data_IF_890585444886
#
_entry.id   IF_890585444886
#
_cell.length_a   1.000
_cell.length_b   1.000
_cell.length_c   1.000
_cell.angle_alpha   90.00
_cell.angle_beta   90.00
_cell.angle_gamma   90.00
#
_symmetry.space_group_name_H-M   'P 1'
#
loop_
_entity.id
_entity.type
_entity.pdbx_description
1 polymer ?
#
# COMPACT_ATOMS: atom_id res chain seq x y z
N UNK A 1 -18.54 23.12 -20.88
CA UNK A 1 -17.37 23.33 -19.99
C UNK A 1 -16.98 22.08 -19.03
N UNK A 2 -18.27 21.52 -18.72
CA UNK A 2 -18.19 20.41 -17.87
C UNK A 2 -17.36 19.15 -18.01
N UNK A 3 -17.14 18.64 -19.65
CA UNK A 3 -17.00 17.36 -20.53
C UNK A 3 -15.25 17.46 -20.27
N UNK A 4 -14.61 18.72 -20.21
CA UNK A 4 -13.33 18.55 -20.40
C UNK A 4 -12.20 18.35 -19.36
N UNK A 5 -13.05 18.86 -17.79
CA UNK A 5 -12.47 18.23 -16.32
C UNK A 5 -12.27 16.66 -16.19
N UNK A 6 -13.51 15.75 -16.89
CA UNK A 6 -13.38 14.59 -16.37
C UNK A 6 -11.93 13.96 -17.05
N UNK A 7 -11.64 14.34 -18.28
CA UNK A 7 -10.18 13.79 -19.13
C UNK A 7 -9.44 13.93 -18.85
N UNK A 8 -9.22 14.83 -18.24
CA UNK A 8 -8.18 15.07 -17.86
C UNK A 8 -7.03 14.55 -16.27
N UNK A 9 -8.59 14.10 -15.74
CA UNK A 9 -8.10 13.95 -14.62
C UNK A 9 -7.67 12.08 -14.56
N UNK A 10 -8.59 11.68 -15.58
CA UNK A 10 -7.97 10.59 -16.09
C UNK A 10 -6.61 10.22 -16.67
N UNK A 11 -6.32 11.18 -17.52
CA UNK A 11 -4.79 10.76 -18.23
C UNK A 11 -3.86 10.80 -17.11
N UNK A 12 -4.11 11.74 -15.99
CA UNK A 12 -2.82 12.05 -15.24
C UNK A 12 -2.98 10.34 -14.26
N UNK A 13 -3.98 9.31 -14.20
CA UNK A 13 -3.91 7.96 -13.49
C UNK A 13 -3.10 6.97 -14.29
N UNK A 14 -2.67 7.11 -15.35
CA UNK A 14 -2.11 6.54 -16.54
C UNK A 14 -0.57 6.21 -16.01
N UNK A 15 0.03 7.12 -15.92
CA UNK A 15 1.43 7.99 -16.20
C UNK A 15 2.64 7.94 -14.78
N UNK A 16 1.59 8.14 -13.36
CA UNK A 16 2.37 8.23 -12.66
C UNK A 16 2.42 7.31 -11.44
N UNK A 17 1.67 6.11 -11.30
CA UNK A 17 1.76 5.07 -10.67
C UNK A 17 1.39 5.19 -8.77
N UNK A 18 1.44 6.73 -8.58
CA UNK A 18 1.33 7.26 -7.34
C UNK A 18 -0.25 7.36 -7.28
N UNK A 19 -1.38 7.16 -6.49
CA UNK A 19 -2.59 7.88 -6.37
C UNK A 19 -2.05 9.55 -5.35
N UNK A 20 -2.22 10.26 -6.24
CA UNK A 20 -1.90 11.51 -5.10
C UNK A 20 -3.06 11.60 -4.18
N UNK A 21 -2.62 11.66 -2.80
CA UNK A 21 -3.70 12.12 -1.80
C UNK A 21 -3.68 13.54 -1.93
N UNK A 22 -4.76 13.70 -2.65
CA UNK A 22 -5.71 14.82 -2.62
C UNK A 22 -6.29 14.84 -1.54
N UNK A 23 -5.87 15.73 -0.35
CA UNK A 23 -6.71 16.14 0.75
C UNK A 23 -7.85 16.85 0.40
N UNK A 24 -9.16 16.58 0.60
CA UNK A 24 -10.57 16.76 0.37
C UNK A 24 -10.39 18.04 1.40
N UNK A 25 -10.30 19.20 1.06
CA UNK A 25 -11.11 20.14 1.95
C UNK A 25 -12.48 20.06 1.70
N UNK A 26 -13.17 19.76 3.05
CA UNK A 26 -14.25 19.34 3.34
C UNK A 26 -15.52 19.47 1.88
N UNK A 27 -15.58 18.79 1.20
CA UNK A 27 -16.74 18.22 0.38
C UNK A 27 -17.50 16.84 0.17
N UNK A 28 -18.80 16.71 0.66
CA UNK A 28 -19.53 16.16 1.23
C UNK A 28 -19.02 14.24 0.56
N UNK A 29 -19.02 13.81 1.76
CA UNK A 29 -18.79 11.99 1.70
C UNK A 29 -20.40 11.35 0.68
N UNK A 30 -20.78 12.02 0.45
CA UNK A 30 -22.43 11.74 -0.37
C UNK A 30 -22.06 11.48 -1.72
N UNK A 31 -21.34 12.41 -2.41
CA UNK A 31 -21.03 12.36 -3.49
C UNK A 31 -20.12 11.21 -4.11
N UNK A 32 -18.86 10.82 -3.43
CA UNK A 32 -18.22 9.87 -3.70
C UNK A 32 -18.38 8.55 -3.96
N UNK A 33 -19.50 8.34 -2.44
CA UNK A 33 -19.95 7.35 -2.41
C UNK A 33 -21.06 6.56 -3.82
N UNK A 34 -22.19 7.87 -4.43
CA UNK A 34 -22.61 7.87 -5.50
C UNK A 34 -21.85 7.05 -6.48
N UNK A 35 -20.97 7.72 -7.18
CA UNK A 35 -19.87 7.92 -8.05
C UNK A 35 -19.21 6.24 -8.21
N UNK A 36 -18.65 6.15 -6.62
CA UNK A 36 -18.17 4.66 -6.72
C UNK A 36 -19.48 3.97 -6.90
N UNK A 37 -20.32 3.25 -6.40
CA UNK A 37 -21.50 3.25 -6.39
C UNK A 37 -22.26 2.49 -7.57
N UNK A 38 -21.99 3.78 -8.95
CA UNK A 38 -22.66 3.46 -10.07
C UNK A 38 -21.68 2.92 -10.98
N UNK A 39 -20.59 3.36 -10.85
CA UNK A 39 -19.27 2.52 -11.78
C UNK A 39 -19.21 1.04 -11.07
N UNK A 40 -19.52 0.29 -9.90
CA UNK A 40 -19.21 -0.66 -9.30
C UNK A 40 -21.00 -1.44 -9.89
N UNK A 41 -21.94 -0.71 -9.59
CA UNK A 41 -23.02 -1.37 -10.06
C UNK A 41 -23.08 -1.77 -11.72
N UNK A 42 -22.16 -1.08 -12.54
CA UNK A 42 -22.25 -1.21 -13.78
C UNK A 42 -21.40 -2.41 -14.09
N UNK A 43 -20.73 -3.19 -13.13
CA UNK A 43 -19.55 -4.02 -13.76
C UNK A 43 -19.98 -5.24 -12.92
N UNK A 44 -21.08 -5.13 -12.14
CA UNK A 44 -21.77 -5.94 -11.49
C UNK A 44 -22.98 -6.86 -12.12
N UNK A 45 -23.67 -6.31 -13.01
CA UNK A 45 -24.77 -6.87 -14.15
C UNK A 45 -24.81 -7.54 -15.43
N UNK A 46 -22.99 -7.87 -15.55
CA UNK A 46 -23.05 -8.80 -16.70
C UNK A 46 -22.36 -10.29 -16.05
N UNK A 47 -23.14 -11.13 -16.03
CA UNK A 47 -22.73 -12.56 -16.17
C UNK A 47 -23.23 -12.96 -14.88
N UNK A 48 -24.68 -13.95 -15.03
CA UNK A 48 -24.74 -14.85 -14.35
C UNK A 48 -24.17 -16.10 -15.23
N UNK A 49 -23.86 -17.16 -14.25
CA UNK A 49 -23.47 -18.85 -14.66
C UNK A 49 -23.45 -18.99 -13.75
N UNK A 50 -24.31 -20.14 -12.86
CA UNK A 50 -24.23 -20.74 -11.86
C UNK A 50 -23.43 -22.23 -12.22
N UNK A 51 -22.17 -22.40 -10.95
CA UNK A 51 -21.04 -23.35 -11.54
C UNK A 51 -20.84 -23.17 -10.17
N UNK A 52 -20.91 -24.84 -9.53
CA UNK A 52 -20.64 -25.58 -8.46
C UNK A 52 -19.41 -24.95 -7.36
N UNK A 53 -19.65 -24.65 -6.50
CA UNK A 53 -18.25 -24.33 -5.53
C UNK A 53 -17.73 -25.51 -4.97
N UNK A 54 -16.43 -25.47 -5.77
CA UNK A 54 -15.44 -26.12 -5.03
C UNK A 54 -14.59 -25.38 -4.45
N UNK A 55 -14.81 -25.15 -3.33
CA UNK A 55 -13.93 -24.93 -2.12
C UNK A 55 -12.04 -24.49 -2.75
N UNK A 56 -12.24 -23.71 -2.94
CA UNK A 56 -10.54 -23.28 -3.32
C UNK A 56 -9.80 -23.85 -2.19
N UNK A 57 -8.82 -24.96 -2.68
CA UNK A 57 -7.50 -25.20 -1.34
C UNK A 57 -6.81 -24.01 -0.90
N UNK A 58 -6.99 -23.08 -0.12
CA UNK A 58 -6.39 -21.68 -0.07
C UNK A 58 -4.79 -22.03 0.14
N UNK A 59 -4.27 -21.59 -1.36
CA UNK A 59 -2.71 -21.28 -1.29
C UNK A 59 -2.41 -20.06 -0.58
N UNK A 60 -1.50 -19.67 0.39
CA UNK A 60 -1.77 -18.81 1.00
C UNK A 60 -0.05 -18.34 0.19
N UNK A 61 -0.45 -17.31 -1.20
CA UNK A 61 0.83 -17.11 -1.80
C UNK A 61 1.52 -16.22 -1.14
N UNK A 62 1.37 -15.78 0.68
CA UNK A 62 2.18 -15.52 1.21
C UNK A 62 2.85 -15.90 2.46
N UNK A 63 2.19 -17.22 2.79
CA UNK A 63 2.54 -18.16 3.91
C UNK A 63 2.10 -17.43 5.32
N UNK A 64 1.48 -16.21 5.59
CA UNK A 64 1.00 -15.75 6.75
C UNK A 64 0.15 -14.55 6.99
N UNK A 65 -0.70 -14.09 6.20
CA UNK A 65 -1.76 -13.43 6.42
C UNK A 65 -3.13 -14.07 6.16
N UNK A 66 -4.21 -14.35 7.28
CA UNK A 66 -5.23 -15.21 7.38
C UNK A 66 -5.81 -14.43 7.92
N UNK A 67 -6.49 -13.67 7.33
CA UNK A 67 -7.75 -12.79 7.75
C UNK A 67 -9.07 -13.39 6.85
N UNK A 68 -9.70 -13.38 8.04
CA UNK A 68 -11.19 -13.65 7.29
C UNK A 68 -12.30 -12.45 6.62
N UNK A 69 -12.75 -12.70 5.39
CA UNK A 69 -13.43 -11.42 5.00
C UNK A 69 -14.94 -11.59 5.41
N UNK A 70 -15.51 -10.34 5.62
CA UNK A 70 -16.62 -10.65 5.79
C UNK A 70 -17.75 -9.83 4.76
N UNK A 71 -18.42 -10.89 4.04
CA UNK A 71 -19.25 -10.34 2.77
C UNK A 71 -20.74 -10.02 3.28
N UNK A 72 -21.30 -10.68 4.31
CA UNK A 72 -22.25 -10.53 4.48
C UNK A 72 -22.74 -9.28 5.50
N UNK A 73 -24.03 -8.72 5.34
CA UNK A 73 -24.69 -7.46 6.38
C UNK A 73 -23.99 -7.47 7.25
N UNK A 74 -23.62 -6.47 7.95
CA UNK A 74 -22.80 -6.54 9.31
C UNK A 74 -23.81 -6.26 10.44
N UNK A 75 -23.63 -7.11 11.30
CA UNK A 75 -23.87 -6.85 12.76
C UNK A 75 -24.13 -5.31 13.57
N UNK A 76 -25.06 -5.46 14.34
CA UNK A 76 -25.06 -4.17 15.24
C UNK A 76 -23.65 -4.11 15.51
N UNK A 77 -23.03 -4.94 16.40
CA UNK A 77 -22.00 -4.91 17.22
C UNK A 77 -20.85 -4.74 16.43
N UNK A 78 -20.63 -4.97 15.08
CA UNK A 78 -19.34 -5.08 14.35
C UNK A 78 -19.52 -3.87 13.55
N UNK A 79 -20.75 -2.93 13.53
CA UNK A 79 -20.93 -1.40 13.20
C UNK A 79 -20.87 -0.59 14.33
N UNK A 80 -20.97 -0.99 15.15
CA UNK A 80 -20.57 -0.60 16.65
C UNK A 80 -18.93 -0.39 17.11
N UNK A 81 -18.53 -1.98 16.78
CA UNK A 81 -16.96 -1.66 16.98
C UNK A 81 -16.47 -0.36 15.69
N UNK A 82 -16.44 -0.63 14.37
CA UNK A 82 -16.01 0.57 13.61
C UNK A 82 -16.64 1.80 13.90
N UNK A 83 -17.80 2.56 14.52
CA UNK A 83 -18.08 3.69 15.03
C UNK A 83 -17.20 3.75 15.88
N UNK A 84 -16.74 3.26 17.19
CA UNK A 84 -15.90 3.34 18.35
C UNK A 84 -14.55 3.46 17.73
N UNK A 85 -13.97 3.10 17.07
CA UNK A 85 -12.50 3.14 16.91
C UNK A 85 -12.54 4.36 15.84
N UNK A 86 -13.47 4.71 14.93
CA UNK A 86 -13.35 6.22 14.62
C UNK A 86 -13.43 7.28 15.54
N UNK A 87 -14.07 7.03 16.36
CA UNK A 87 -14.66 8.05 17.75
C UNK A 87 -13.26 8.03 18.59
N UNK A 88 -12.53 6.94 18.46
CA UNK A 88 -11.62 6.71 19.44
C UNK A 88 -11.58 6.53 20.82
N UNK A 89 -13.13 5.60 20.81
CA UNK A 89 -13.59 4.93 22.14
C UNK A 89 -13.00 3.91 22.60
N UNK A 90 -11.91 3.67 23.39
CA UNK A 90 -11.25 2.06 23.43
C UNK A 90 -11.60 1.55 24.11
N UNK A 91 -12.82 1.95 25.08
CA UNK A 91 -13.53 1.07 26.37
C UNK A 91 -14.52 0.52 25.19
N UNK A 92 -15.01 1.03 24.47
CA UNK A 92 -16.02 0.12 23.45
C UNK A 92 -15.78 -0.50 22.43
N UNK A 93 -14.15 -0.07 22.03
CA UNK A 93 -13.14 -1.08 21.36
C UNK A 93 -13.49 -2.40 22.35
N UNK A 94 -12.86 -2.32 23.54
CA UNK A 94 -12.61 -3.33 24.37
C UNK A 94 -13.36 -4.34 24.39
N UNK A 95 -14.66 -4.04 24.78
CA UNK A 95 -15.97 -4.61 24.96
C UNK A 95 -16.27 -5.21 24.23
N UNK A 96 -16.23 -4.77 22.27
CA UNK A 96 -16.77 -5.62 21.22
C UNK A 96 -15.91 -6.63 21.00
N UNK A 97 -14.67 -6.53 21.39
CA UNK A 97 -13.82 -7.56 20.93
C UNK A 97 -14.09 -8.45 22.09
N UNK A 98 -14.22 -8.62 23.41
CA UNK A 98 -14.36 -9.52 24.44
C UNK A 98 -15.71 -10.12 24.09
N UNK A 99 -16.67 -9.46 23.24
CA UNK A 99 -18.00 -10.03 22.48
C UNK A 99 -17.67 -11.17 22.05
N UNK A 100 -15.99 -11.42 21.36
CA UNK A 100 -15.56 -12.80 20.60
C UNK A 100 -15.40 -11.75 19.05
N UNK A 101 -15.54 -10.63 18.63
CA UNK A 101 -16.08 -9.86 17.31
C UNK A 101 -14.14 -10.48 16.80
N UNK A 102 -13.78 -10.50 15.53
CA UNK A 102 -12.95 -10.93 14.88
C UNK A 102 -11.70 -9.92 14.85
N UNK A 103 -10.94 -9.85 15.40
CA UNK A 103 -9.96 -8.78 15.55
C UNK A 103 -9.19 -8.84 14.08
N UNK A 104 -9.01 -9.92 13.29
CA UNK A 104 -8.64 -9.85 11.77
C UNK A 104 -9.37 -10.19 10.79
N UNK A 105 -10.67 -9.85 10.85
CA UNK A 105 -11.71 -10.23 9.71
C UNK A 105 -11.50 -8.65 9.18
N UNK A 106 -12.00 -8.94 7.59
CA UNK A 106 -11.72 -7.57 6.60
C UNK A 106 -12.94 -7.84 6.50
N UNK A 107 -13.43 -6.44 6.89
CA UNK A 107 -15.36 -6.06 6.91
C UNK A 107 -15.74 -5.31 5.34
N UNK A 108 -16.34 -5.77 4.28
CA UNK A 108 -16.28 -5.13 3.34
C UNK A 108 -17.55 -3.84 3.48
N UNK A 109 -18.12 -4.07 4.33
CA UNK A 109 -18.81 -2.91 4.32
C UNK A 109 -18.42 -1.55 5.02
N UNK A 110 -17.03 -1.58 6.14
CA UNK A 110 -16.03 -0.28 5.94
C UNK A 110 -14.50 -0.44 4.99
N UNK A 111 -14.78 -1.65 3.91
CA UNK A 111 -13.50 -2.16 3.05
C UNK A 111 -11.92 -1.96 3.91
N UNK A 112 -12.14 -2.65 5.42
CA UNK A 112 -11.17 -2.40 6.50
C UNK A 112 -11.03 -3.63 7.47
N UNK A 113 -10.26 -3.90 7.95
CA UNK A 113 -9.59 -4.39 9.15
C UNK A 113 -9.94 -3.30 10.21
N UNK A 114 -10.46 -3.63 11.79
CA UNK A 114 -10.35 -2.78 12.80
C UNK A 114 -9.03 -2.03 12.38
N UNK A 115 -7.81 -2.82 12.65
CA UNK A 115 -6.62 -1.73 12.74
C UNK A 115 -6.06 -1.20 11.38
N UNK A 116 -6.42 -1.21 10.53
CA UNK A 116 -6.22 -0.33 9.41
C UNK A 116 -7.44 0.40 9.44
N UNK A 117 -8.71 0.39 9.81
CA UNK A 117 -9.10 1.56 10.38
C UNK A 117 -8.59 2.60 11.69
N UNK A 118 -8.11 2.18 12.48
CA UNK A 118 -7.54 2.72 13.49
C UNK A 118 -6.13 3.41 12.78
N UNK A 119 -5.68 2.93 11.85
CA UNK A 119 -4.55 3.38 11.43
C UNK A 119 -4.51 4.50 10.71
N UNK A 120 -6.02 4.15 9.86
CA UNK A 120 -6.51 5.16 8.63
C UNK A 120 -6.95 7.03 9.59
N UNK A 121 -7.78 6.80 10.87
CA UNK A 121 -8.27 7.41 11.33
C UNK A 121 -7.55 8.11 12.27
N UNK A 122 -6.23 7.70 12.57
CA UNK A 122 -4.92 8.02 13.11
C UNK A 122 -4.96 7.72 15.11
N UNK A 123 -5.84 6.59 14.92
CA UNK A 123 -6.39 6.72 17.11
C UNK A 123 -5.18 5.70 17.13
N UNK A 124 -3.97 6.23 18.20
CA UNK A 124 -2.94 5.55 18.26
C UNK A 124 -2.92 4.55 19.68
N UNK A 125 -4.36 5.15 20.68
CA UNK A 125 -4.57 4.23 21.74
C UNK A 125 -5.12 2.84 21.38
N UNK A 126 -6.07 2.94 20.01
CA UNK A 126 -6.82 2.18 19.73
C UNK A 126 -6.04 0.97 18.54
N UNK A 127 -4.93 1.70 17.86
CA UNK A 127 -3.75 0.77 17.19
C UNK A 127 -3.15 -0.06 18.46
N UNK A 128 -2.69 0.32 19.68
CA UNK A 128 -1.97 -0.14 20.41
C UNK A 128 -2.85 -0.95 20.91
N UNK A 129 -4.05 -0.78 21.43
CA UNK A 129 -4.79 -1.86 21.96
C UNK A 129 -4.97 -3.05 20.88
N UNK A 130 -5.27 -2.48 20.22
CA UNK A 130 -5.71 -3.90 19.27
C UNK A 130 -4.58 -4.62 18.40
N UNK A 131 -3.06 -4.24 18.61
CA UNK A 131 -1.96 -5.08 18.42
C UNK A 131 -1.62 -5.79 20.12
N UNK A 132 -2.10 -5.18 21.05
CA UNK A 132 -1.69 -6.10 22.35
C UNK A 132 -2.75 -7.11 22.43
N UNK A 133 -4.16 -7.14 21.83
CA UNK A 133 -5.21 -7.95 21.60
C UNK A 133 -4.74 -8.91 20.47
N UNK A 134 -3.37 -9.37 19.37
CA UNK A 134 -3.24 -9.92 18.54
C UNK A 134 -3.65 -9.45 17.24
N UNK A 135 -4.08 -8.01 16.72
CA UNK A 135 -4.02 -7.51 15.10
C UNK A 135 -3.02 -7.98 14.82
N UNK A 136 -3.15 -8.30 13.95
CA UNK A 136 -2.23 -9.19 12.54
C UNK A 136 -1.77 -7.99 11.94
N UNK A 137 -0.04 -7.73 12.30
CA UNK A 137 0.21 -6.45 12.13
C UNK A 137 1.12 -6.03 10.71
N UNK A 138 0.98 -7.84 10.33
CA UNK A 138 1.57 -7.25 8.97
C UNK A 138 0.61 -6.85 7.66
N UNK A 139 -0.68 -6.90 7.82
CA UNK A 139 -1.72 -6.44 6.76
C UNK A 139 -2.80 -7.33 6.83
N UNK A 140 -3.41 -7.32 5.75
CA UNK A 140 -4.71 -7.89 5.00
C UNK A 140 -5.43 -8.16 4.27
N UNK A 141 -5.93 -9.14 3.92
CA UNK A 141 -6.11 -9.65 2.28
C UNK A 141 -7.98 -9.25 2.50
N UNK A 142 -8.30 -8.76 1.20
CA UNK A 142 -9.24 -7.95 0.76
C UNK A 142 -10.27 -9.07 0.06
N UNK A 143 -9.72 -10.09 -0.81
CA UNK A 143 -10.76 -10.43 -1.24
C UNK A 143 -10.44 -11.63 -1.83
N UNK A 144 -11.35 -12.89 -1.71
CA UNK A 144 -11.72 -14.59 -1.68
C UNK A 144 -11.13 -15.00 -3.47
N UNK A 145 -11.86 -13.67 -4.04
CA UNK A 145 -11.64 -13.83 -5.83
C UNK A 145 -10.38 -13.46 -6.11
N UNK A 146 -9.98 -12.44 -6.06
CA UNK A 146 -8.73 -11.58 -6.21
C UNK A 146 -7.95 -11.07 -5.05
N UNK A 147 -7.31 -12.13 -4.20
CA UNK A 147 -5.81 -11.75 -3.35
C UNK A 147 -5.55 -10.57 -3.46
N UNK A 148 -5.97 -9.62 -2.70
CA UNK A 148 -4.76 -8.40 -2.89
C UNK A 148 -3.79 -8.48 -1.33
N UNK A 149 -3.15 -8.51 -1.61
CA UNK A 149 -2.43 -8.18 -0.02
C UNK A 149 -1.76 -6.79 -0.02
N UNK A 150 -2.73 -6.09 1.25
CA UNK A 150 -2.12 -4.89 1.62
C UNK A 150 -1.40 -4.73 3.24
N UNK A 151 -0.20 -4.50 2.68
CA UNK A 151 0.90 -4.11 4.17
C UNK A 151 0.67 -2.84 4.77
N UNK A 152 0.45 -2.85 5.94
CA UNK A 152 0.35 -1.20 6.80
C UNK A 152 1.73 -0.86 6.71
N UNK A 153 2.78 -1.53 6.72
CA UNK A 153 4.17 -1.13 6.88
C UNK A 153 4.59 -0.53 5.24
N UNK A 154 4.36 -1.13 4.18
CA UNK A 154 4.32 -1.00 2.94
C UNK A 154 3.56 0.56 2.31
N UNK A 155 2.12 0.75 3.10
CA UNK A 155 1.39 1.68 3.13
C UNK A 155 1.69 2.96 3.58
N UNK A 156 2.35 2.52 4.86
CA UNK A 156 2.92 3.91 5.24
C UNK A 156 4.48 4.42 4.86
N UNK A 157 4.72 3.44 4.22
CA UNK A 157 6.10 4.19 3.35
C UNK A 157 5.56 5.26 2.75
N UNK A 158 4.22 4.38 1.34
CA UNK A 158 3.77 5.04 0.33
C UNK A 158 3.37 6.21 0.65
N UNK A 159 3.08 6.50 2.16
CA UNK A 159 2.57 7.79 2.70
C UNK A 159 3.21 8.91 3.06
N UNK A 160 5.03 8.46 3.27
CA UNK A 160 5.94 8.96 3.82
C UNK A 160 6.05 9.22 5.48
N UNK A 161 4.91 7.98 5.72
CA UNK A 161 5.27 8.03 7.74
C UNK A 161 5.89 7.59 7.91
N UNK A 162 7.25 7.59 8.26
CA UNK A 162 8.26 7.01 9.24
C UNK A 162 7.83 6.57 10.29
N UNK A 163 7.07 7.81 11.16
CA UNK A 163 7.02 7.34 12.54
C UNK A 163 5.80 6.37 12.93
N UNK A 164 5.07 5.93 11.81
CA UNK A 164 4.31 4.70 11.61
C UNK A 164 5.30 3.49 11.44
N UNK A 165 5.63 3.51 10.38
CA UNK A 165 6.57 2.43 9.79
C UNK A 165 7.17 1.66 10.74
N UNK A 166 8.38 3.08 11.68
CA UNK A 166 8.80 2.03 13.26
C UNK A 166 8.18 1.55 13.71
N UNK A 167 6.64 2.37 14.43
CA UNK A 167 5.92 1.68 15.05
C UNK A 167 5.36 0.29 14.88
N UNK A 168 5.47 0.19 13.66
CA UNK A 168 4.54 -1.37 12.78
C UNK A 168 6.01 -2.10 12.98
N UNK A 169 7.02 -1.85 12.73
CA UNK A 169 7.81 -2.97 12.77
C UNK A 169 8.61 -3.45 13.98
N UNK A 170 8.45 -2.06 14.82
CA UNK A 170 8.23 -3.08 16.57
C UNK A 170 7.44 -3.43 17.03
N UNK A 171 6.60 -3.41 16.11
CA UNK A 171 5.26 -4.44 16.46
C UNK A 171 5.27 -6.31 16.11
N UNK A 172 6.50 -5.75 15.03
CA UNK A 172 7.02 -7.12 14.33
C UNK A 172 6.86 -7.11 13.19
N UNK A 173 6.04 -6.02 12.13
CA UNK A 173 5.98 -5.68 10.61
C UNK A 173 7.34 -6.27 10.11
N UNK A 174 7.26 -6.94 9.08
CA UNK A 174 8.52 -7.53 8.41
C UNK A 174 8.84 -6.01 7.67
N UNK A 175 10.19 -6.34 7.34
CA UNK A 175 10.74 -5.47 6.68
C UNK A 175 10.75 -5.56 4.98
N UNK A 176 10.93 -6.40 4.86
CA UNK A 176 10.57 -7.04 3.67
C UNK A 176 9.34 -7.05 3.08
N UNK A 177 8.40 -6.91 4.00
CA UNK A 177 6.70 -7.07 3.52
C UNK A 177 6.69 -6.30 1.92
N UNK A 178 5.63 -6.96 1.36
CA UNK A 178 5.17 -6.75 -0.09
C UNK A 178 3.86 -6.21 -0.09
N UNK A 179 2.88 -5.61 -0.83
CA UNK A 179 1.82 -5.25 -1.17
C UNK A 179 1.55 -5.19 -2.50
N UNK A 180 0.08 -6.15 -3.02
CA UNK A 180 -0.15 -5.70 -4.09
C UNK A 180 -0.68 -4.22 -4.58
N UNK A 181 -0.55 -3.74 -5.34
CA UNK A 181 -0.61 -2.42 -5.53
C UNK A 181 -1.84 -2.62 -6.60
N UNK A 182 -1.79 -3.38 -7.76
CA UNK A 182 -2.77 -3.74 -8.55
C UNK A 182 -2.48 -5.20 -8.89
N UNK A 183 -3.64 -5.82 -9.32
CA UNK A 183 -3.08 -7.12 -10.01
C UNK A 183 -2.33 -7.63 -10.41
N UNK A 184 -1.20 -7.51 -11.10
CA UNK A 184 -0.08 -7.58 -12.11
C UNK A 184 1.41 -6.91 -11.08
N UNK A 185 0.52 -6.12 -10.06
CA UNK A 185 2.32 -4.96 -9.81
C UNK A 185 2.41 -5.48 -7.89
N UNK A 186 3.53 -5.74 -7.95
CA UNK A 186 3.90 -6.04 -6.57
C UNK A 186 4.96 -5.32 -5.84
N UNK A 187 5.16 -4.26 -4.82
CA UNK A 187 5.42 -3.66 -4.37
C UNK A 187 6.03 -3.99 -2.62
N UNK A 188 7.42 -3.46 -2.72
CA UNK A 188 7.56 -3.72 -1.34
C UNK A 188 7.67 -2.04 -0.68
N UNK A 189 8.43 -1.73 0.33
CA UNK A 189 8.18 -0.26 0.76
C UNK A 189 9.28 0.41 -0.04
N UNK A 190 10.49 0.35 -0.69
CA UNK A 190 11.13 1.15 -1.40
C UNK A 190 10.65 1.67 -2.96
N UNK A 191 9.68 0.09 -3.07
CA UNK A 191 9.32 0.96 -4.71
C UNK A 191 8.05 1.95 -4.45
N UNK A 192 7.52 1.79 -3.11
CA UNK A 192 6.40 2.53 -3.11
C UNK A 192 6.20 3.92 -2.01
N UNK A 193 7.85 4.46 -1.50
CA UNK A 193 8.30 5.46 -1.07
C UNK A 193 8.15 6.82 -1.69
N UNK A 194 7.70 8.13 -1.21
CA UNK A 194 8.04 8.98 -1.89
C UNK A 194 9.62 9.50 -2.30
N UNK A 195 9.26 10.05 -3.15
CA UNK A 195 10.92 10.64 -3.47
C UNK A 195 11.40 12.07 -3.64
N UNK A 196 11.78 12.29 -2.44
CA UNK A 196 11.87 14.12 -1.92
C UNK A 196 12.44 13.93 -0.08
N UNK A 197 12.47 14.70 0.42
CA UNK A 197 13.00 14.73 1.79
C UNK A 197 12.95 13.46 2.76
N UNK A 198 11.35 12.90 2.86
CA UNK A 198 10.35 11.94 3.54
C UNK A 198 11.30 10.84 3.39
N UNK A 199 10.89 10.65 1.39
CA UNK A 199 11.46 9.25 1.39
C UNK A 199 13.51 9.26 1.34
N UNK A 200 14.00 10.23 1.50
CA UNK A 200 15.19 10.45 1.84
C UNK A 200 15.56 9.35 3.15
N UNK A 201 14.19 10.28 4.29
CA UNK A 201 14.72 9.81 5.73
C UNK A 201 14.22 7.85 5.51
N UNK A 202 13.29 7.51 4.70
CA UNK A 202 12.19 6.57 4.83
C UNK A 202 13.42 5.22 4.08
N UNK A 203 14.11 5.57 3.21
CA UNK A 203 15.25 5.13 2.64
C UNK A 203 16.55 4.55 2.92
N UNK A 204 16.54 5.55 4.16
CA UNK A 204 17.70 5.33 4.73
C UNK A 204 17.87 4.62 5.52
N UNK A 205 16.78 4.39 6.49
CA UNK A 205 15.80 3.63 7.48
C UNK A 205 15.68 2.19 7.06
N UNK A 206 14.94 1.95 6.08
CA UNK A 206 15.29 0.52 5.26
C UNK A 206 16.32 -0.12 5.10
N UNK A 207 17.34 0.73 4.42
CA UNK A 207 18.62 0.10 4.42
C UNK A 207 19.28 -0.33 5.70
N UNK A 208 19.88 0.76 6.68
CA UNK A 208 20.16 0.27 7.98
C UNK A 208 19.06 -0.73 8.60
N UNK A 209 17.42 -0.74 8.37
CA UNK A 209 16.72 -2.51 8.81
C UNK A 209 16.54 -3.69 8.17
N UNK A 210 18.03 -3.40 7.05
CA UNK A 210 18.53 -4.83 6.29
C UNK A 210 17.58 -5.07 4.93
N UNK A 211 16.20 -4.22 4.25
CA UNK A 211 15.65 -4.61 3.56
C UNK A 211 16.75 -4.76 1.94
N UNK A 212 16.16 -5.55 0.96
CA UNK A 212 16.12 -5.87 -0.23
C UNK A 212 16.35 -4.62 -1.06
N UNK A 213 17.57 -4.21 -1.10
CA UNK A 213 17.87 -3.07 -2.31
C UNK A 213 17.62 -3.88 -3.11
N UNK A 214 17.82 -5.15 -3.77
CA UNK A 214 17.84 -5.20 -4.87
C UNK A 214 16.43 -6.25 -5.71
N UNK A 215 15.10 -6.11 -4.46
CA UNK A 215 14.01 -6.60 -4.97
C UNK A 215 13.44 -6.39 -6.16
N UNK A 216 12.65 -6.99 -6.45
CA UNK A 216 12.11 -6.35 -8.04
C UNK A 216 10.79 -6.99 -8.40
N UNK A 217 10.20 -6.37 -8.86
CA UNK A 217 8.62 -6.05 -8.43
C UNK A 217 8.40 -7.18 -10.15
N UNK A 218 7.15 -6.91 -10.55
CA UNK A 218 6.34 -8.00 -11.25
C UNK A 218 7.08 -7.92 -12.32
N UNK A 219 7.14 -6.53 -13.06
CA UNK A 219 7.69 -6.06 -14.31
C UNK A 219 8.92 -5.82 -14.13
N UNK A 220 10.22 -6.35 -12.86
CA UNK A 220 11.09 -6.14 -12.75
C UNK A 220 11.61 -4.99 -12.63
N UNK A 221 11.24 -4.10 -12.42
CA UNK A 221 11.46 -2.69 -11.74
C UNK A 221 12.10 -2.98 -10.39
N UNK A 222 13.57 -2.41 -10.24
CA UNK A 222 14.20 -2.62 -9.01
C UNK A 222 13.92 -1.22 -8.48
N UNK A 223 14.64 -0.98 -7.14
CA UNK A 223 14.64 0.37 -6.22
C UNK A 223 15.41 1.77 -7.00
N UNK A 224 16.57 1.03 -7.47
CA UNK A 224 17.30 1.75 -8.15
C UNK A 224 16.27 2.58 -9.29
N UNK A 225 16.43 1.44 -10.32
CA UNK A 225 15.28 1.88 -11.26
C UNK A 225 14.30 2.94 -11.29
N UNK A 226 13.56 2.58 -10.15
CA UNK A 226 12.33 3.28 -9.37
C UNK A 226 12.50 4.80 -9.06
N UNK A 227 14.13 5.03 -8.66
CA UNK A 227 14.53 6.25 -8.87
C UNK A 227 14.72 7.15 -9.70
N UNK A 228 15.32 6.10 -10.64
CA UNK A 228 16.01 6.75 -11.67
C UNK A 228 14.74 6.96 -13.00
N UNK A 229 13.85 6.22 -12.81
CA UNK A 229 12.46 7.09 -13.61
C UNK A 229 11.58 8.21 -13.29
N UNK A 230 11.15 7.87 -12.14
CA UNK A 230 10.52 8.58 -11.58
C UNK A 230 11.11 10.33 -11.26
N UNK A 231 9.92 11.21 -11.37
CA UNK A 231 10.07 12.71 -11.31
C UNK A 231 10.40 12.81 -10.08
N UNK A 232 11.73 13.63 -9.53
CA UNK A 232 12.02 13.99 -8.31
C UNK A 232 12.71 15.13 -8.60
N UNK A 233 13.40 16.07 -7.46
CA UNK A 233 14.99 17.15 -7.82
C UNK A 233 15.62 16.08 -8.21
N UNK A 234 16.86 16.54 -8.65
CA UNK A 234 18.16 16.10 -9.12
C UNK A 234 18.97 15.51 -7.57
N UNK A 235 18.83 16.39 -7.01
CA UNK A 235 19.08 16.73 -5.83
C UNK A 235 18.87 15.19 -4.92
N UNK A 236 17.30 15.23 -4.79
CA UNK A 236 17.24 14.10 -4.07
C UNK A 236 17.34 12.73 -4.87
N UNK A 237 17.10 12.93 -5.91
CA UNK A 237 17.60 11.57 -6.62
C UNK A 237 18.74 11.22 -6.39
N UNK A 238 19.80 12.08 -6.81
CA UNK A 238 21.61 11.60 -6.52
C UNK A 238 20.80 10.98 -4.86
N UNK A 239 20.95 11.42 -4.04
CA UNK A 239 21.27 11.47 -2.77
C UNK A 239 20.54 10.01 -2.60
N UNK A 240 19.10 9.55 -2.88
CA UNK A 240 18.61 8.17 -3.13
C UNK A 240 19.19 7.50 -4.01
N UNK A 241 19.42 7.44 -4.80
CA UNK A 241 20.75 6.34 -5.45
C UNK A 241 22.12 6.11 -5.02
N UNK A 242 22.76 6.99 -4.35
CA UNK A 242 23.68 7.06 -3.51
C UNK A 242 23.37 5.95 -1.93
N UNK A 243 22.30 6.64 -1.31
CA UNK A 243 22.09 5.62 -0.81
C UNK A 243 21.72 3.55 -0.77
N UNK A 244 21.51 3.76 -1.87
CA UNK A 244 21.28 2.56 -2.97
C UNK A 244 22.02 1.50 -2.91
N UNK A 245 22.87 2.34 -4.07
CA UNK A 245 24.38 1.73 -4.44
C UNK A 245 25.41 1.49 -3.25
N UNK A 246 25.73 2.56 -2.17
CA UNK A 246 26.24 1.91 -0.93
C UNK A 246 26.05 0.81 0.02
N UNK A 247 24.19 0.61 -0.18
CA UNK A 247 23.71 -0.81 0.37
C UNK A 247 24.28 -1.97 -0.76
N UNK A 248 24.77 -2.02 -1.33
CA UNK A 248 24.86 -3.12 -2.78
C UNK A 248 23.83 -3.24 -3.47
N UNK A 249 23.17 -1.82 -4.00
CA UNK A 249 21.99 -1.92 -5.28
C UNK A 249 22.88 -2.32 -6.70
N UNK A 250 22.58 -3.12 -7.73
CA UNK A 250 23.02 -3.49 -8.56
C UNK A 250 22.42 -2.63 -9.83
N UNK A 251 23.11 -1.57 -10.35
CA UNK A 251 22.83 -0.36 -11.38
C UNK A 251 22.74 -1.27 -13.01
N UNK A 252 23.17 -2.53 -12.51
CA UNK A 252 23.17 -3.57 -14.08
C UNK A 252 21.95 -4.26 -14.33
N UNK A 253 21.02 -4.37 -13.57
CA UNK A 253 19.92 -5.27 -13.89
C UNK A 253 19.08 -4.55 -14.86
N UNK A 254 18.11 -5.97 -15.15
CA UNK A 254 16.98 -5.29 -16.44
C UNK A 254 16.00 -5.97 -15.76
N UNK A 255 15.32 -4.61 -16.30
CA UNK A 255 13.54 -5.13 -16.02
C UNK A 255 13.43 -5.92 -17.79
N UNK A 256 11.66 -6.43 -17.34
CA UNK A 256 10.90 -6.75 -18.68
C UNK A 256 11.19 -6.14 -19.86
N UNK A 257 11.44 -4.96 -19.86
CA UNK A 257 11.47 -4.15 -21.30
C UNK A 257 13.12 -4.31 -21.42
N UNK A 258 14.10 -4.52 -20.81
CA UNK A 258 15.44 -4.91 -21.08
C UNK A 258 16.11 -3.66 -20.72
N UNK A 259 15.33 -2.59 -20.03
CA UNK A 259 16.18 -1.39 -19.41
C UNK A 259 16.93 -2.03 -17.97
N UNK A 260 17.91 -0.77 -17.83
CA UNK A 260 18.83 -0.84 -16.47
C UNK A 260 18.37 0.49 -15.74
N UNK A 261 18.88 0.75 -14.47
CA UNK A 261 18.39 2.05 -13.69
C UNK A 261 19.65 3.34 -14.59
N UNK A 262 21.10 2.88 -15.42
CA UNK A 262 21.45 3.57 -16.21
C UNK A 262 20.38 4.34 -16.94
N UNK A 263 20.00 3.24 -18.03
CA UNK A 263 19.22 3.57 -19.31
C UNK A 263 17.98 4.61 -18.91
N UNK A 264 17.08 4.68 -17.69
CA UNK A 264 16.38 5.09 -17.10
C UNK A 264 16.89 6.94 -16.72
N UNK A 265 18.26 6.83 -16.06
CA UNK A 265 18.22 8.44 -16.20
C UNK A 265 18.85 8.97 -17.38
N UNK A 266 19.54 8.07 -18.42
CA UNK A 266 19.69 8.96 -19.99
C UNK A 266 18.01 9.53 -20.71
N UNK A 267 17.30 8.15 -20.45
CA UNK A 267 15.75 8.83 -20.89
C UNK A 267 15.59 10.25 -20.29
N UNK A 268 15.65 9.90 -19.57
CA UNK A 268 15.45 11.35 -18.65
C UNK A 268 16.08 12.64 -18.30
N UNK A 269 17.38 12.39 -19.33
CA UNK A 269 18.39 13.47 -19.47
C UNK A 269 19.10 14.15 -18.51
N UNK A 270 19.51 12.55 -17.64
CA UNK A 270 20.27 12.95 -16.13
C UNK A 270 21.57 12.12 -16.37
N UNK A 271 22.12 13.12 -17.00
CA UNK A 271 23.59 12.49 -17.14
C UNK A 271 24.65 12.22 -16.07
N UNK A 272 24.27 13.23 -14.90
CA UNK A 272 24.86 12.89 -14.15
C UNK A 272 25.03 11.57 -12.86
N UNK A 273 23.83 11.35 -12.58
CA UNK A 273 22.81 10.20 -12.14
C UNK A 273 23.51 9.26 -13.21
N UNK A 274 23.54 8.96 -14.18
CA UNK A 274 23.76 7.77 -15.14
C UNK A 274 25.27 8.14 -14.97
N UNK A 275 26.02 8.88 -15.00
CA UNK A 275 28.02 8.51 -14.39
C UNK A 275 27.88 8.12 -12.89
N UNK A 276 26.87 8.54 -12.08
CA UNK A 276 27.08 8.03 -11.02
C UNK A 276 26.97 6.52 -10.31
N UNK A 277 25.76 5.89 -11.43
CA UNK A 277 25.42 4.26 -11.70
C UNK A 277 26.24 3.29 -12.03
N UNK A 278 27.03 4.03 -13.20
CA UNK A 278 28.08 3.74 -13.62
C UNK A 278 30.06 2.98 -13.12
N UNK A 279 30.06 4.03 -12.16
CA UNK A 279 31.09 3.97 -11.24
C UNK A 279 30.89 2.40 -10.48
N UNK A 280 29.68 2.36 -10.07
CA UNK A 280 29.84 0.87 -9.48
C UNK A 280 29.40 -0.25 -10.10
#
# INVERSE_FOLDING_TARGET
>A
MKKFVATTVAAAFLFTGVPAVIHPAKAEASEWGKIIGDVLGSILKGGKQEGQEKKPEEKTRHGEINNRVIEREPTTDERMLFVAIEQGDADTVRRMLDKGLDINAYYNFKTATPLSCAIYNGKNEIMQLLLERGADVRGYVTSTREYRVHSYFVQAAANGNLPLMEYLHNWGAPINSIQDVYAMDRRNALLSMPLGRDGIAICRYLVEQGIDVNYRSNDGTTPLMYVSHTYTSSEARHELLQILLDAGADPYRKDKSGHTAIDYCLLNNDLENAQLLQRY
#
